data_IF_660410267118
#
_entry.id   IF_660410267118
#
_cell.length_a   1.000
_cell.length_b   1.000
_cell.length_c   1.000
_cell.angle_alpha   90.00
_cell.angle_beta   90.00
_cell.angle_gamma   90.00
#
_symmetry.space_group_name_H-M   'P 1'
#
loop_
_entity.id
_entity.type
_entity.pdbx_description
1 polymer ?
#
# COMPACT_ATOMS: atom_id res chain seq x y z
N UNK A 1 30.86 31.16 10.20
CA UNK A 1 30.82 31.43 8.36
C UNK A 1 29.07 31.61 7.87
N UNK A 2 29.17 32.73 7.26
CA UNK A 2 27.97 32.86 6.50
C UNK A 2 28.13 32.43 5.18
N UNK A 3 27.49 31.31 4.74
CA UNK A 3 27.51 30.83 3.34
C UNK A 3 26.53 31.87 2.80
N UNK A 4 26.97 33.05 2.21
CA UNK A 4 26.27 33.50 1.36
C UNK A 4 26.26 33.15 0.19
N UNK A 5 24.45 32.26 -0.07
CA UNK A 5 24.43 31.80 -1.37
C UNK A 5 24.25 33.15 -2.43
N UNK A 6 25.15 33.20 -3.60
CA UNK A 6 24.81 33.87 -4.67
C UNK A 6 23.83 34.56 -5.07
N UNK A 7 22.97 35.36 -5.80
CA UNK A 7 22.25 35.56 -6.50
C UNK A 7 22.37 34.45 -7.89
N UNK A 8 23.09 34.37 -8.57
CA UNK A 8 24.19 33.98 -9.48
C UNK A 8 23.69 32.49 -9.81
N UNK A 9 23.87 31.48 -8.79
CA UNK A 9 23.82 29.83 -8.54
C UNK A 9 21.94 29.91 -8.95
N UNK A 10 21.15 30.69 -7.89
CA UNK A 10 19.84 30.61 -8.21
C UNK A 10 19.11 31.05 -9.14
N UNK A 11 19.88 31.83 -10.02
CA UNK A 11 19.98 32.12 -11.67
C UNK A 11 20.03 30.76 -12.46
N UNK A 12 21.27 30.37 -12.43
CA UNK A 12 21.74 29.16 -13.12
C UNK A 12 20.60 28.12 -12.76
N UNK A 13 20.19 27.48 -11.64
CA UNK A 13 19.42 27.10 -10.99
C UNK A 13 18.10 26.36 -11.61
N UNK A 14 17.31 27.89 -11.68
CA UNK A 14 16.12 28.23 -12.51
C UNK A 14 16.23 28.34 -14.27
N UNK A 15 17.24 28.46 -14.65
CA UNK A 15 17.53 28.29 -16.10
C UNK A 15 17.35 26.64 -16.13
N UNK A 16 18.37 26.12 -15.66
CA UNK A 16 18.43 24.15 -15.70
C UNK A 16 16.71 23.54 -15.90
N UNK A 17 16.17 24.35 -14.69
CA UNK A 17 14.67 23.83 -14.62
C UNK A 17 14.12 24.29 -15.76
N UNK A 18 13.94 25.92 -15.63
CA UNK A 18 13.30 25.95 -17.04
C UNK A 18 13.39 25.27 -18.33
N UNK A 19 14.71 25.28 -18.80
CA UNK A 19 15.35 24.57 -19.67
C UNK A 19 14.54 22.86 -19.67
N UNK A 20 15.38 22.38 -18.78
CA UNK A 20 14.29 20.85 -18.24
C UNK A 20 12.27 20.55 -18.55
N UNK A 21 11.49 22.07 -18.07
CA UNK A 21 10.62 21.81 -18.45
C UNK A 21 9.88 22.25 -19.64
N UNK A 22 10.97 23.23 -20.25
CA UNK A 22 10.32 23.28 -21.77
C UNK A 22 10.86 22.14 -22.56
N UNK A 23 11.86 21.11 -22.34
CA UNK A 23 12.29 20.14 -23.57
C UNK A 23 10.81 18.79 -22.85
N UNK A 24 10.44 19.22 -21.82
CA UNK A 24 9.51 17.88 -21.41
C UNK A 24 7.93 18.41 -21.81
N UNK A 25 7.73 19.66 -21.97
CA UNK A 25 6.72 19.99 -22.40
C UNK A 25 6.62 20.32 -23.91
N UNK A 26 7.91 20.21 -24.76
CA UNK A 26 7.59 19.97 -26.14
C UNK A 26 7.61 18.77 -26.71
N UNK A 27 7.36 17.35 -26.06
CA UNK A 27 7.36 16.62 -26.29
C UNK A 27 5.99 16.01 -26.46
N UNK A 28 5.41 16.12 -25.63
CA UNK A 28 4.14 15.72 -24.87
C UNK A 28 3.10 16.41 -26.00
N UNK A 29 3.37 17.51 -26.95
CA UNK A 29 2.23 17.98 -27.81
C UNK A 29 2.22 17.06 -29.07
N UNK A 30 2.64 16.05 -29.57
CA UNK A 30 2.84 15.39 -30.67
C UNK A 30 2.50 14.27 -30.70
N UNK A 31 1.66 13.60 -29.48
CA UNK A 31 1.27 12.38 -29.45
C UNK A 31 -0.49 12.44 -29.29
N UNK A 32 -0.97 13.53 -30.12
CA UNK A 32 -2.55 13.35 -30.54
C UNK A 32 -2.55 13.12 -32.19
N UNK A 33 -2.19 11.60 -32.88
CA UNK A 33 -2.33 10.93 -34.06
C UNK A 33 -1.90 9.86 -34.20
N UNK A 34 -2.83 8.96 -33.72
CA UNK A 34 -2.88 7.71 -33.89
C UNK A 34 -4.00 6.93 -33.94
N UNK A 35 -4.79 6.75 -35.05
CA UNK A 35 -6.08 6.48 -34.96
C UNK A 35 -5.90 5.15 -34.89
N UNK A 36 -6.70 4.31 -33.83
CA UNK A 36 -6.75 2.71 -33.47
C UNK A 36 -8.24 2.30 -33.98
N UNK A 37 -8.42 1.41 -34.88
CA UNK A 37 -9.31 0.56 -35.56
C UNK A 37 -10.38 -0.05 -34.17
N UNK A 38 -11.60 0.41 -34.85
CA UNK A 38 -12.80 -0.01 -33.85
C UNK A 38 -12.86 -1.19 -34.27
N UNK A 39 -12.56 -2.52 -33.45
CA UNK A 39 -13.03 -3.53 -33.57
C UNK A 39 -14.37 -4.32 -32.90
N UNK A 40 -15.48 -3.90 -33.37
CA UNK A 40 -16.90 -4.47 -33.24
C UNK A 40 -17.11 -5.99 -32.36
N UNK A 41 -17.14 -6.42 -31.73
CA UNK A 41 -17.19 -7.82 -31.44
C UNK A 41 -18.46 -8.00 -30.73
N UNK A 42 -19.30 -7.95 -31.20
CA UNK A 42 -20.82 -8.34 -30.44
C UNK A 42 -20.82 -8.83 -28.99
N UNK A 43 -21.50 -8.56 -27.85
CA UNK A 43 -21.08 -9.13 -26.60
C UNK A 43 -22.80 -9.60 -26.74
N UNK A 44 -22.52 -10.95 -26.30
CA UNK A 44 -24.02 -11.54 -26.48
C UNK A 44 -24.60 -11.97 -24.98
N UNK A 45 -25.50 -10.71 -24.70
CA UNK A 45 -25.37 -11.12 -23.10
C UNK A 45 -26.81 -11.96 -22.89
N UNK A 46 -26.18 -13.30 -22.71
CA UNK A 46 -27.69 -13.91 -22.04
C UNK A 46 -28.27 -14.19 -20.84
N UNK A 47 -29.18 -13.63 -20.28
CA UNK A 47 -29.97 -13.40 -19.18
C UNK A 47 -29.49 -14.27 -18.31
N UNK A 48 -29.58 -14.00 -17.20
CA UNK A 48 -29.16 -15.21 -15.81
C UNK A 48 -30.91 -15.64 -15.60
N UNK A 49 -30.91 -16.91 -15.75
CA UNK A 49 -32.17 -17.42 -15.33
C UNK A 49 -32.41 -17.72 -13.95
N UNK A 50 -32.92 -16.51 -13.27
CA UNK A 50 -32.87 -16.77 -11.81
C UNK A 50 -33.69 -17.88 -11.31
N UNK A 51 -34.46 -18.43 -11.79
CA UNK A 51 -35.76 -19.61 -11.79
C UNK A 51 -34.85 -20.98 -11.26
N UNK A 52 -33.68 -21.20 -11.81
CA UNK A 52 -32.52 -22.45 -11.32
C UNK A 52 -32.29 -21.94 -10.16
N UNK A 53 -31.14 -20.68 -9.75
CA UNK A 53 -31.39 -20.78 -8.52
C UNK A 53 -32.32 -20.56 -7.40
N UNK A 54 -33.55 -20.63 -7.73
CA UNK A 54 -34.69 -20.84 -6.87
C UNK A 54 -34.86 -22.19 -6.06
N UNK A 55 -35.07 -23.19 -7.68
CA UNK A 55 -34.75 -24.26 -7.27
C UNK A 55 -34.43 -24.93 -6.21
N UNK A 56 -32.91 -24.44 -6.25
CA UNK A 56 -32.22 -24.88 -5.56
C UNK A 56 -31.86 -24.61 -3.80
N UNK A 57 -32.42 -23.62 -3.22
CA UNK A 57 -33.14 -23.42 -2.25
C UNK A 57 -34.21 -23.48 -1.28
N UNK A 58 -35.22 -24.46 -2.37
CA UNK A 58 -36.45 -24.99 -2.24
C UNK A 58 -36.76 -26.62 -1.92
N UNK A 59 -35.54 -26.95 -1.88
CA UNK A 59 -35.16 -28.35 -1.73
C UNK A 59 -34.78 -29.58 -0.17
N UNK A 60 -34.38 -28.19 0.46
CA UNK A 60 -33.59 -28.87 2.17
C UNK A 60 -34.38 -28.30 3.21
N UNK A 61 -36.01 -28.30 3.05
CA UNK A 61 -36.40 -27.85 4.74
C UNK A 61 -37.86 -28.92 5.10
N UNK A 62 -37.11 -30.19 5.22
CA UNK A 62 -38.34 -31.18 5.93
C UNK A 62 -36.92 -31.74 6.98
N UNK A 63 -37.28 -30.88 8.23
CA UNK A 63 -36.41 -31.66 9.38
C UNK A 63 -37.88 -31.82 10.79
N UNK A 64 -38.92 -32.48 10.13
CA UNK A 64 -40.06 -33.12 11.09
C UNK A 64 -39.65 -33.12 12.44
N UNK A 65 -40.04 -32.04 13.61
CA UNK A 65 -40.22 -32.51 14.81
C UNK A 65 -42.03 -32.28 14.85
N UNK A 66 -42.74 -32.89 15.95
CA UNK A 66 -43.93 -32.67 15.91
C UNK A 66 -44.89 -31.66 16.47
N UNK A 67 -45.66 -30.85 15.55
CA UNK A 67 -46.72 -30.02 16.41
C UNK A 67 -47.69 -30.83 16.59
N UNK A 68 -47.82 -31.33 17.93
CA UNK A 68 -49.11 -31.71 18.84
C UNK A 68 -49.22 -30.70 20.22
N UNK A 69 -49.76 -29.71 20.28
CA UNK A 69 -50.62 -29.31 20.96
C UNK A 69 -51.35 -27.92 20.41
N UNK A 70 -52.81 -28.25 20.16
CA UNK A 70 -53.88 -27.49 19.99
C UNK A 70 -53.61 -26.42 20.90
N UNK A 71 -53.71 -24.93 21.37
CA UNK A 71 -54.16 -23.66 21.80
C UNK A 71 -56.26 -24.03 21.42
N UNK A 72 -56.53 -24.51 22.48
CA UNK A 72 -58.14 -24.74 23.10
C UNK A 72 -58.00 -23.79 24.11
N UNK A 73 -58.68 -23.06 24.05
CA UNK A 73 -59.41 -21.77 24.96
C UNK A 73 -59.77 -22.47 26.22
N UNK A 74 -58.87 -21.87 27.49
CA UNK A 74 -59.43 -21.77 28.71
C UNK A 74 -60.50 -21.32 29.20
N UNK A 75 -61.80 -21.52 29.56
CA UNK A 75 -62.71 -20.36 30.77
C UNK A 75 -62.03 -20.27 31.92
N UNK A 76 -62.31 -19.42 32.05
CA UNK A 76 -61.34 -19.08 34.02
C UNK A 76 -62.62 -20.36 35.11
N UNK A 77 -61.48 -20.86 35.96
CA UNK A 77 -62.72 -20.66 37.64
C UNK A 77 -61.33 -20.49 38.08
N UNK A 78 -61.54 -19.52 39.58
CA UNK A 78 -62.52 -19.46 40.20
C UNK A 78 -61.38 -20.10 41.44
N UNK A 79 -61.41 -19.61 42.89
CA UNK A 79 -60.12 -19.35 43.84
C UNK A 79 -61.03 -20.61 44.85
N UNK A 80 -60.22 -21.76 45.15
CA UNK A 80 -60.32 -22.56 46.46
C UNK A 80 -59.35 -22.62 47.25
N UNK A 81 -59.48 -22.52 48.89
CA UNK A 81 -57.77 -22.42 49.38
C UNK A 81 -57.01 -23.90 49.92
N UNK A 82 -55.95 -23.82 50.24
CA UNK A 82 -55.26 -24.12 51.47
C UNK A 82 -55.43 -25.98 51.15
N UNK A 83 -55.08 -26.57 50.93
CA UNK A 83 -54.15 -28.36 50.79
C UNK A 83 -53.27 -28.38 51.78
N UNK A 84 -53.04 -27.99 52.29
CA UNK A 84 -51.55 -28.06 53.22
C UNK A 84 -51.50 -27.77 54.59
N UNK A 85 -53.35 -28.52 55.31
CA UNK A 85 -53.08 -28.50 56.73
C UNK A 85 -53.39 -30.32 56.74
N UNK A 86 -52.27 -30.92 56.98
CA UNK A 86 -51.84 -32.11 57.48
C UNK A 86 -50.60 -32.88 56.87
N UNK A 87 -49.44 -32.58 57.96
CA UNK A 87 -48.77 -33.84 58.67
C UNK A 87 -47.83 -33.55 59.44
N UNK A 88 -48.40 -34.02 60.99
CA UNK A 88 -47.01 -33.85 61.52
C UNK A 88 -47.34 -35.72 62.12
N UNK A 89 -45.56 -35.91 62.24
CA UNK A 89 -45.32 -37.00 63.00
C UNK A 89 -43.92 -37.25 63.34
N UNK A 90 -43.80 -37.69 64.22
CA UNK A 90 -42.19 -37.92 65.32
C UNK A 90 -41.56 -38.87 64.80
N UNK A 91 -41.04 -38.87 64.28
CA UNK A 91 -40.04 -40.26 64.06
C UNK A 91 -39.03 -40.79 64.92
N UNK A 92 -38.93 -41.52 65.69
CA UNK A 92 -37.70 -41.89 66.81
C UNK A 92 -36.94 -43.59 66.55
N UNK A 93 -36.24 -43.20 65.22
CA UNK A 93 -35.38 -44.23 65.12
C UNK A 93 -34.24 -43.95 65.17
N UNK A 94 -33.61 -44.97 65.68
CA UNK A 94 -32.27 -44.91 66.05
C UNK A 94 -30.72 -44.66 64.67
N UNK A 95 -31.25 -44.54 63.47
CA UNK A 95 -30.87 -44.04 62.25
C UNK A 95 -30.89 -42.42 62.62
N UNK A 96 -30.63 -41.64 63.30
CA UNK A 96 -31.01 -40.61 63.98
C UNK A 96 -30.28 -39.80 63.31
N UNK A 97 -30.51 -38.21 63.10
CA UNK A 97 -29.73 -37.13 62.50
C UNK A 97 -27.83 -36.86 62.56
N UNK A 98 -27.42 -37.84 63.40
CA UNK A 98 -26.01 -37.73 63.34
C UNK A 98 -25.60 -38.62 62.60
N UNK A 99 -25.85 -39.54 61.92
CA UNK A 99 -25.11 -40.52 61.10
C UNK A 99 -24.97 -40.07 59.54
N UNK A 100 -26.76 -39.47 59.60
CA UNK A 100 -26.83 -38.95 58.25
C UNK A 100 -25.99 -37.54 57.62
N UNK A 101 -25.82 -36.55 58.83
CA UNK A 101 -25.58 -35.44 59.18
C UNK A 101 -23.73 -35.85 58.64
N UNK A 102 -23.60 -36.59 59.28
CA UNK A 102 -21.47 -37.05 58.86
C UNK A 102 -21.01 -37.38 57.79
N UNK A 103 -22.29 -38.15 57.21
CA UNK A 103 -21.76 -38.76 55.75
C UNK A 103 -22.04 -37.84 54.75
N UNK A 104 -23.38 -37.29 55.03
CA UNK A 104 -23.92 -36.27 53.67
C UNK A 104 -22.69 -34.73 54.19
N UNK A 105 -22.49 -34.69 55.52
CA UNK A 105 -21.37 -33.73 55.70
C UNK A 105 -19.93 -33.60 55.28
N UNK A 106 -19.88 -34.68 55.62
CA UNK A 106 -18.20 -34.95 55.15
C UNK A 106 -18.03 -35.30 53.31
N UNK A 107 -19.23 -36.06 52.77
CA UNK A 107 -19.04 -35.69 51.16
C UNK A 107 -19.88 -34.41 51.19
N UNK A 108 -20.50 -33.40 51.21
CA UNK A 108 -20.58 -32.44 51.44
C UNK A 108 -19.28 -31.49 51.48
N UNK A 109 -18.77 -31.10 52.14
CA UNK A 109 -17.45 -30.62 52.79
C UNK A 109 -16.62 -31.36 51.27
N UNK A 110 -16.18 -32.64 51.53
CA UNK A 110 -14.96 -33.02 49.96
C UNK A 110 -15.95 -32.83 48.68
N UNK A 111 -17.55 -32.91 48.54
CA UNK A 111 -17.63 -31.72 47.20
C UNK A 111 -17.50 -30.37 47.11
N UNK A 112 -17.78 -29.48 47.69
CA UNK A 112 -17.85 -28.20 48.25
C UNK A 112 -16.36 -27.83 48.22
N UNK A 113 -14.97 -28.98 48.54
CA UNK A 113 -13.45 -28.08 48.29
C UNK A 113 -13.30 -28.57 47.15
N UNK A 114 -13.85 -29.56 46.70
CA UNK A 114 -13.53 -30.14 45.28
C UNK A 114 -13.94 -28.95 44.26
N UNK A 115 -15.49 -28.59 44.22
CA UNK A 115 -15.75 -27.60 43.05
C UNK A 115 -14.65 -25.69 43.88
N UNK A 116 -14.53 -25.39 44.92
CA UNK A 116 -14.00 -24.51 45.49
C UNK A 116 -12.59 -24.49 45.04
N UNK A 117 -12.08 -25.86 44.68
CA UNK A 117 -10.35 -26.10 44.21
C UNK A 117 -10.29 -25.52 42.23
N UNK A 118 -11.82 -26.35 41.65
CA UNK A 118 -12.00 -26.44 40.28
C UNK A 118 -12.50 -25.42 40.20
N UNK A 119 -13.11 -24.60 40.64
CA UNK A 119 -13.31 -23.00 40.26
C UNK A 119 -12.00 -22.45 40.52
N UNK A 120 -11.43 -22.45 40.87
CA UNK A 120 -9.73 -21.79 41.73
C UNK A 120 -9.25 -21.83 40.55
N UNK A 121 -8.98 -22.84 39.67
CA UNK A 121 -8.73 -23.24 38.06
C UNK A 121 -8.81 -22.20 37.54
N UNK A 122 -10.17 -22.02 37.64
CA UNK A 122 -11.27 -20.97 36.32
C UNK A 122 -11.06 -19.96 36.37
N UNK A 123 -10.36 -19.53 37.77
CA UNK A 123 -10.00 -18.18 37.92
C UNK A 123 -8.49 -17.74 37.71
N UNK A 124 -7.83 -19.01 37.35
CA UNK A 124 -6.27 -18.41 37.44
C UNK A 124 -5.90 -18.67 35.80
N UNK A 125 -6.82 -19.06 34.07
CA UNK A 125 -6.24 -19.67 33.43
C UNK A 125 -6.23 -17.41 32.76
N UNK A 126 -5.04 -17.48 32.41
CA UNK A 126 -4.80 -16.29 31.38
C UNK A 126 -5.74 -16.03 29.94
N UNK A 127 -6.28 -15.06 30.00
CA UNK A 127 -7.18 -15.06 28.85
C UNK A 127 -6.41 -15.56 27.63
N UNK A 128 -7.81 -16.17 27.05
CA UNK A 128 -7.29 -16.73 25.50
C UNK A 128 -6.77 -15.53 24.49
N UNK A 129 -5.58 -15.65 24.38
CA UNK A 129 -5.28 -14.89 23.23
C UNK A 129 -5.18 -15.26 22.05
N UNK A 130 -5.88 -14.57 20.77
CA UNK A 130 -6.05 -15.04 19.39
C UNK A 130 -4.63 -15.42 19.12
N UNK A 131 -4.21 -16.39 18.28
CA UNK A 131 -2.77 -16.36 17.55
C UNK A 131 -2.23 -15.78 17.11
N UNK A 132 -2.73 -14.16 16.94
CA UNK A 132 -2.17 -13.08 15.93
C UNK A 132 -1.57 -11.99 17.32
N UNK A 133 -2.29 -12.44 18.01
CA UNK A 133 -1.52 -11.55 19.31
C UNK A 133 -0.78 -12.42 20.13
N UNK A 134 -0.63 -13.61 20.14
CA UNK A 134 0.20 -14.55 20.87
C UNK A 134 1.78 -14.51 20.04
N UNK A 135 1.76 -13.96 18.56
CA UNK A 135 2.61 -14.51 17.77
C UNK A 135 3.72 -13.11 17.60
N UNK A 136 2.40 -11.76 17.75
CA UNK A 136 2.99 -10.23 17.90
C UNK A 136 3.47 -10.19 19.22
N UNK A 137 3.35 -10.85 20.36
CA UNK A 137 3.56 -10.59 21.67
C UNK A 137 5.22 -11.38 21.76
N UNK A 138 5.37 -12.78 20.68
CA UNK A 138 6.62 -13.85 20.86
C UNK A 138 7.48 -12.78 20.18
N UNK A 139 7.12 -12.48 19.29
CA UNK A 139 8.07 -11.29 18.40
C UNK A 139 8.24 -9.88 18.84
N UNK A 140 7.85 -9.08 19.87
CA UNK A 140 7.89 -8.09 20.18
C UNK A 140 8.70 -8.26 21.51
N UNK A 141 8.55 -9.34 21.82
CA UNK A 141 9.29 -9.80 23.25
C UNK A 141 11.09 -10.42 22.78
N UNK A 142 10.78 -10.22 21.37
CA UNK A 142 12.54 -11.14 21.07
C UNK A 142 12.93 -9.62 20.27
N UNK A 143 12.41 -8.56 19.75
CA UNK A 143 12.99 -7.60 18.82
C UNK A 143 12.68 -6.25 19.30
N UNK A 144 11.46 -6.30 19.90
CA UNK A 144 11.45 -4.88 21.10
C UNK A 144 10.90 -3.70 20.11
N UNK A 145 10.01 -4.28 19.05
CA UNK A 145 9.72 -3.29 17.86
C UNK A 145 8.89 -2.43 17.76
N UNK A 146 7.82 -3.11 18.91
CA UNK A 146 6.63 -2.37 19.35
C UNK A 146 6.68 -0.69 19.62
N UNK A 147 7.75 -0.41 20.47
CA UNK A 147 7.99 1.02 21.25
C UNK A 147 8.62 2.01 20.21
N UNK A 148 9.95 1.39 18.94
CA UNK A 148 9.96 2.16 18.14
C UNK A 148 9.13 2.49 17.09
N UNK A 149 8.14 1.68 16.76
CA UNK A 149 7.29 1.73 16.06
C UNK A 149 5.68 2.30 15.81
N UNK A 150 5.35 2.23 17.25
CA UNK A 150 4.51 3.14 18.06
C UNK A 150 5.01 4.49 17.83
N UNK A 151 6.11 4.65 18.41
CA UNK A 151 6.82 6.12 18.10
C UNK A 151 6.88 6.82 16.97
N UNK A 152 7.14 5.86 16.05
CA UNK A 152 7.10 5.97 14.77
C UNK A 152 5.58 6.59 14.05
N UNK A 153 4.37 5.70 14.58
CA UNK A 153 3.08 6.13 13.89
C UNK A 153 2.06 7.04 14.55
N UNK A 154 2.96 7.53 16.08
CA UNK A 154 2.12 8.12 16.77
C UNK A 154 2.22 9.72 16.68
N UNK A 155 3.14 9.97 15.66
CA UNK A 155 3.79 11.29 15.40
C UNK A 155 2.40 12.16 15.37
N UNK A 156 2.28 13.42 15.99
CA UNK A 156 0.86 14.12 15.69
C UNK A 156 1.12 14.89 14.68
N UNK A 157 0.22 15.05 13.40
CA UNK A 157 0.20 15.67 12.39
C UNK A 157 -0.41 17.06 12.84
N UNK A 158 -0.20 18.49 12.15
CA UNK A 158 -0.59 19.91 12.70
C UNK A 158 -1.33 19.93 11.61
N UNK A 159 -2.28 20.78 12.39
CA UNK A 159 -3.90 20.96 11.59
C UNK A 159 -3.53 21.67 10.43
N UNK A 160 -2.38 22.48 9.95
CA UNK A 160 -2.43 22.91 8.78
C UNK A 160 -2.16 22.17 7.72
N UNK A 161 -1.38 20.71 8.50
CA UNK A 161 -0.68 19.84 7.68
C UNK A 161 -1.97 19.36 7.22
N UNK A 162 -2.59 18.91 7.51
CA UNK A 162 -4.10 17.75 6.56
C UNK A 162 -4.51 18.43 5.70
N UNK A 163 -4.20 19.86 5.15
CA UNK A 163 -4.66 19.93 3.40
C UNK A 163 -4.37 19.39 2.50
N UNK A 164 -4.80 19.11 1.27
CA UNK A 164 -4.60 18.19 0.34
C UNK A 164 -3.26 18.30 -0.50
N UNK A 165 -3.23 19.62 -0.61
CA UNK A 165 -1.29 19.81 -1.24
C UNK A 165 -0.51 19.69 -0.12
N UNK A 166 -0.56 19.41 1.08
CA UNK A 166 0.86 18.80 1.70
C UNK A 166 0.72 16.89 0.95
N UNK A 167 -0.43 16.77 0.51
CA UNK A 167 0.18 15.17 0.02
C UNK A 167 0.25 14.99 -1.18
N UNK A 168 1.15 16.05 -1.86
CA UNK A 168 1.92 15.95 -3.33
C UNK A 168 2.97 15.39 -3.29
N UNK A 169 3.68 15.42 -1.95
CA UNK A 169 5.20 14.52 -1.57
C UNK A 169 4.53 12.85 -1.45
N UNK A 170 3.71 12.60 -0.78
CA UNK A 170 3.20 11.13 -0.54
C UNK A 170 2.65 10.65 -1.87
N UNK A 171 1.50 11.43 -2.45
CA UNK A 171 1.21 10.89 -3.84
C UNK A 171 2.53 10.59 -4.60
N UNK A 172 3.83 11.40 -5.01
CA UNK A 172 4.86 11.50 -5.85
C UNK A 172 5.54 9.57 -4.82
N UNK A 173 5.47 10.11 -3.70
CA UNK A 173 6.03 8.34 -2.99
C UNK A 173 5.28 7.19 -3.66
N UNK A 174 3.89 7.12 -3.52
CA UNK A 174 2.85 6.35 -3.75
C UNK A 174 3.52 5.78 -5.14
N UNK A 175 3.29 6.93 -6.19
CA UNK A 175 3.43 6.46 -7.29
C UNK A 175 5.16 5.85 -7.75
N UNK A 176 5.83 6.16 -7.18
CA UNK A 176 7.17 5.74 -7.39
C UNK A 176 7.18 3.88 -6.78
N UNK A 177 6.20 3.50 -5.88
CA UNK A 177 6.16 2.48 -5.42
C UNK A 177 4.90 1.72 -6.13
N UNK A 178 4.41 1.81 -7.26
CA UNK A 178 3.32 1.48 -7.93
C UNK A 178 4.48 1.29 -9.32
N UNK A 179 4.91 2.54 -9.70
CA UNK A 179 6.35 2.59 -10.10
C UNK A 179 7.64 1.29 -10.27
N UNK A 180 7.47 0.99 -8.96
CA UNK A 180 8.66 -0.35 -9.13
C UNK A 180 7.91 -1.76 -9.10
N UNK A 181 6.60 -1.80 -8.64
CA UNK A 181 5.93 -3.03 -8.65
C UNK A 181 5.50 -3.15 -10.29
N UNK A 182 4.83 -2.26 -10.72
CA UNK A 182 4.18 -2.25 -12.20
C UNK A 182 5.72 -2.62 -13.66
N UNK A 183 6.91 -2.08 -12.77
CA UNK A 183 8.08 -2.51 -13.69
C UNK A 183 8.91 -3.84 -13.43
N UNK A 184 8.31 -3.96 -12.50
CA UNK A 184 9.21 -5.62 -12.03
C UNK A 184 8.07 -6.27 -12.68
N UNK A 185 7.11 -6.30 -12.66
CA UNK A 185 5.90 -7.33 -13.75
C UNK A 185 6.40 -7.03 -15.42
N UNK A 186 6.88 -5.67 -15.69
CA UNK A 186 7.10 -5.14 -16.50
C UNK A 186 8.50 -6.64 -17.05
N UNK A 187 9.51 -6.43 -16.43
CA UNK A 187 10.81 -6.70 -16.59
C UNK A 187 10.79 -8.72 -16.40
N UNK A 188 9.92 -9.08 -15.90
CA UNK A 188 9.70 -10.40 -16.56
C UNK A 188 9.17 -11.03 -17.63
N UNK A 189 8.96 -10.07 -18.78
CA UNK A 189 8.85 -10.28 -20.18
C UNK A 189 9.14 -9.42 -20.81
N UNK A 190 9.88 -8.75 -20.60
CA UNK A 190 10.98 -7.61 -21.75
C UNK A 190 12.42 -7.98 -22.28
N UNK A 191 13.07 -7.77 -23.06
CA UNK A 191 13.91 -8.05 -23.72
C UNK A 191 14.33 -6.97 -24.37
N UNK A 192 15.69 -7.10 -23.38
CA UNK A 192 16.45 -5.57 -23.87
C UNK A 192 17.66 -5.80 -24.83
N UNK A 193 17.38 -6.04 -26.11
CA UNK A 193 17.64 -6.33 -27.26
C UNK A 193 17.19 -5.61 -28.23
N UNK A 194 18.31 -4.73 -29.53
CA UNK A 194 17.35 -3.85 -30.43
C UNK A 194 16.55 -4.90 -31.18
N UNK A 195 16.60 -6.36 -31.39
CA UNK A 195 15.91 -7.05 -32.51
C UNK A 195 14.95 -7.73 -31.68
N UNK A 196 14.73 -7.86 -30.55
CA UNK A 196 13.32 -7.68 -29.23
C UNK A 196 12.71 -7.05 -29.08
N UNK A 197 13.35 -6.26 -28.43
CA UNK A 197 12.47 -5.19 -27.48
C UNK A 197 11.51 -4.80 -27.93
N UNK A 198 11.49 -4.02 -28.72
CA UNK A 198 9.59 -3.90 -29.06
C UNK A 198 8.66 -4.88 -29.39
N UNK A 199 9.00 -6.38 -30.08
CA UNK A 199 8.45 -7.35 -30.31
C UNK A 199 8.24 -7.51 -28.98
N UNK A 200 9.00 -7.84 -27.94
CA UNK A 200 8.58 -8.10 -26.40
C UNK A 200 7.37 -6.99 -25.54
N UNK A 201 7.40 -5.70 -25.80
CA UNK A 201 6.38 -5.09 -25.79
C UNK A 201 5.11 -5.28 -26.13
N UNK A 202 4.90 -6.08 -27.40
CA UNK A 202 3.74 -6.48 -28.04
C UNK A 202 3.18 -7.24 -27.67
N UNK A 203 4.08 -7.88 -27.61
CA UNK A 203 4.07 -9.62 -26.85
C UNK A 203 3.00 -9.48 -25.67
N UNK A 204 3.85 -8.32 -24.82
CA UNK A 204 3.29 -7.90 -23.08
C UNK A 204 1.61 -7.58 -23.52
N UNK A 205 1.65 -6.49 -24.19
CA UNK A 205 0.40 -5.91 -24.69
C UNK A 205 -1.05 -6.96 -25.22
N UNK A 206 -0.69 -7.94 -25.79
CA UNK A 206 -1.39 -8.87 -26.69
C UNK A 206 -1.80 -10.05 -26.13
N UNK A 207 -0.53 -10.58 -25.71
CA UNK A 207 -1.00 -11.91 -25.20
C UNK A 207 -0.29 -12.33 -23.47
N UNK A 208 -0.03 -11.37 -22.87
CA UNK A 208 -0.10 -11.60 -21.37
C UNK A 208 -0.99 -11.05 -21.08
N UNK A 209 -1.84 -11.61 -19.77
CA UNK A 209 -2.93 -11.02 -19.13
C UNK A 209 -2.76 -9.93 -18.06
N UNK A 210 -3.81 -9.11 -18.31
CA UNK A 210 -3.28 -7.50 -17.82
C UNK A 210 -2.25 -7.04 -18.22
N UNK A 211 -1.72 -7.57 -19.27
CA UNK A 211 -0.39 -6.72 -20.00
C UNK A 211 -0.52 -5.69 -19.96
N UNK A 212 -1.19 -5.47 -20.90
CA UNK A 212 -1.70 -3.82 -21.67
C UNK A 212 -1.72 -2.95 -20.88
N UNK A 213 -2.62 -3.25 -19.66
CA UNK A 213 -3.30 -2.58 -18.43
C UNK A 213 -2.09 -2.07 -17.62
N UNK A 214 -1.06 -3.25 -17.40
CA UNK A 214 0.25 -2.92 -16.61
C UNK A 214 0.77 -2.28 -17.13
N UNK A 215 1.67 -1.77 -18.53
CA UNK A 215 2.09 -1.44 -19.18
C UNK A 215 1.55 0.46 -19.41
N UNK A 216 0.04 -0.04 -19.49
CA UNK A 216 -0.92 1.62 -19.02
C UNK A 216 -0.50 2.55 -17.72
N UNK A 217 -0.69 1.60 -16.79
CA UNK A 217 -0.33 1.98 -15.47
C UNK A 217 0.82 2.21 -15.20
N UNK A 218 2.16 1.51 -15.47
CA UNK A 218 3.78 2.18 -15.65
C UNK A 218 3.59 3.49 -16.21
N UNK A 219 2.99 3.63 -17.49
CA UNK A 219 3.55 4.65 -18.29
C UNK A 219 2.10 5.62 -17.53
N UNK A 220 1.13 5.90 -17.46
CA UNK A 220 0.57 6.95 -17.04
C UNK A 220 1.15 7.26 -15.86
N UNK A 221 1.26 6.14 -14.63
CA UNK A 221 1.96 6.48 -13.25
C UNK A 221 3.47 7.14 -13.52
N UNK A 222 4.30 6.82 -14.48
CA UNK A 222 5.33 7.94 -14.45
C UNK A 222 4.91 9.19 -14.89
N UNK A 223 4.00 9.39 -16.12
CA UNK A 223 3.86 11.06 -16.23
C UNK A 223 3.04 11.47 -14.91
N UNK A 224 2.45 10.91 -14.00
CA UNK A 224 1.76 11.30 -13.21
C UNK A 224 2.80 11.77 -12.42
N UNK A 225 3.83 10.98 -11.36
CA UNK A 225 4.76 10.93 -10.94
C UNK A 225 6.10 12.28 -10.83
N UNK A 226 6.10 12.54 -12.53
CA UNK A 226 6.63 13.79 -13.18
C UNK A 226 5.91 15.03 -12.15
N UNK A 227 4.41 15.20 -13.03
CA UNK A 227 3.59 16.07 -12.61
C UNK A 227 3.49 16.31 -10.83
N UNK A 228 3.22 15.12 -10.41
CA UNK A 228 2.96 15.02 -8.96
C UNK A 228 4.20 16.07 -7.96
N UNK A 229 5.64 15.31 -8.66
CA UNK A 229 7.00 15.81 -7.54
C UNK A 229 7.10 17.70 -8.43
N UNK A 230 6.81 17.65 -9.44
CA UNK A 230 6.97 18.90 -9.96
C UNK A 230 6.03 19.91 -9.12
N UNK A 231 4.83 19.76 -8.96
CA UNK A 231 3.69 20.19 -8.14
C UNK A 231 4.22 20.31 -6.37
N UNK A 232 4.33 19.15 -6.09
CA UNK A 232 5.31 19.15 -4.89
C UNK A 232 6.66 19.93 -4.62
N UNK A 233 7.33 20.53 -5.62
CA UNK A 233 8.19 21.44 -5.70
C UNK A 233 8.25 22.76 -5.89
N UNK A 234 6.91 23.37 -6.25
CA UNK A 234 6.17 24.45 -7.08
C UNK A 234 5.58 24.72 -5.13
N UNK A 235 4.80 23.85 -4.81
CA UNK A 235 4.45 23.88 -3.58
C UNK A 235 5.57 24.05 -2.33
N UNK A 236 6.50 23.50 -2.25
CA UNK A 236 7.78 23.84 -1.41
C UNK A 236 8.50 25.33 -1.66
N UNK A 237 8.32 25.75 -2.81
CA UNK A 237 8.95 27.16 -3.07
C UNK A 237 8.03 27.85 -2.58
N UNK A 238 6.53 27.84 -2.87
CA UNK A 238 6.08 29.30 -3.02
C UNK A 238 5.59 29.09 -1.32
N UNK A 239 5.61 27.69 -0.67
CA UNK A 239 5.04 28.19 1.27
C UNK A 239 6.38 28.50 1.53
N UNK A 240 7.90 28.85 1.39
CA UNK A 240 9.10 28.95 1.23
C UNK A 240 9.04 27.76 2.53
N UNK A 241 9.02 26.85 2.23
CA UNK A 241 9.76 25.91 3.06
C UNK A 241 10.69 24.97 3.20
N UNK A 242 11.77 25.76 2.04
CA UNK A 242 13.18 25.25 1.68
C UNK A 242 13.67 25.38 3.01
N UNK A 243 13.30 27.35 3.42
CA UNK A 243 14.46 27.84 5.11
C UNK A 243 14.69 27.38 5.71
N UNK A 244 15.67 27.58 6.35
CA UNK A 244 16.15 27.10 7.44
C UNK A 244 15.42 27.08 8.79
N UNK A 245 15.44 25.60 9.22
CA UNK A 245 16.87 24.88 8.79
C UNK A 245 16.54 23.58 8.04
N UNK A 246 15.72 23.61 6.55
CA UNK A 246 15.33 22.64 6.10
C UNK A 246 15.88 23.01 4.62
N UNK A 247 17.35 23.14 4.37
CA UNK A 247 18.44 23.50 3.06
C UNK A 247 18.32 22.62 2.04
N UNK A 248 18.86 21.38 3.50
CA UNK A 248 19.39 20.13 2.84
C UNK A 248 18.23 19.33 2.53
N UNK A 249 17.05 19.68 3.06
CA UNK A 249 15.92 18.86 2.57
C UNK A 249 15.39 18.88 1.20
N UNK A 250 15.81 20.11 0.88
CA UNK A 250 15.68 21.04 -0.36
C UNK A 250 16.41 20.55 -1.31
N UNK A 251 17.43 20.45 -1.22
CA UNK A 251 18.93 20.12 -1.89
C UNK A 251 18.18 18.21 -2.36
N UNK A 252 17.97 17.61 -1.47
CA UNK A 252 17.89 16.38 -1.45
C UNK A 252 16.68 16.28 -2.39
N UNK A 253 15.53 17.26 -2.15
CA UNK A 253 14.68 17.01 -3.25
C UNK A 253 14.52 17.48 -4.56
N UNK A 254 15.49 18.35 -5.29
CA UNK A 254 15.97 18.74 -5.75
C UNK A 254 16.58 17.33 -7.00
N UNK A 255 17.97 16.81 -5.98
CA UNK A 255 18.21 15.48 -6.50
C UNK A 255 16.98 14.60 -7.04
N UNK A 256 15.87 14.00 -6.49
CA UNK A 256 14.97 13.41 -6.48
C UNK A 256 14.18 13.72 -7.57
N UNK A 257 13.94 14.91 -8.07
CA UNK A 257 13.20 15.39 -9.01
C UNK A 257 14.67 15.19 -10.12
N UNK A 258 15.67 15.15 -10.60
CA UNK A 258 16.45 14.99 -11.80
C UNK A 258 16.40 13.72 -11.73
N UNK A 259 16.34 12.93 -10.42
CA UNK A 259 16.61 11.12 -10.48
C UNK A 259 15.25 10.86 -11.33
N UNK A 260 14.43 11.25 -11.18
CA UNK A 260 12.88 11.49 -11.73
C UNK A 260 12.89 11.56 -12.86
N UNK A 261 13.38 12.70 -13.57
CA UNK A 261 13.17 12.80 -14.66
C UNK A 261 14.31 11.95 -15.72
N UNK A 262 15.54 11.55 -15.12
CA UNK A 262 16.85 10.36 -15.23
C UNK A 262 16.19 9.17 -15.40
N UNK A 263 15.39 8.84 -14.77
CA UNK A 263 13.73 7.75 -14.97
C UNK A 263 13.08 7.56 -16.21
N UNK A 264 12.28 9.00 -15.98
CA UNK A 264 11.71 9.16 -17.89
C UNK A 264 12.38 9.02 -18.90
N UNK A 265 13.53 9.57 -19.02
CA UNK A 265 15.11 9.70 -20.11
C UNK A 265 14.68 8.03 -20.32
N UNK A 266 15.27 7.34 -19.53
CA UNK A 266 16.15 6.11 -19.35
C UNK A 266 14.84 5.42 -19.60
N UNK A 267 13.46 5.19 -19.15
CA UNK A 267 12.51 4.46 -19.11
C UNK A 267 11.85 4.44 -20.49
N UNK A 268 11.77 5.69 -21.23
CA UNK A 268 11.23 6.08 -22.46
C UNK A 268 12.26 5.41 -23.86
N UNK A 269 13.49 4.80 -24.14
CA UNK A 269 14.47 4.51 -24.72
C UNK A 269 13.78 2.59 -24.62
N UNK A 270 13.33 2.23 -23.54
CA UNK A 270 12.98 0.85 -23.32
C UNK A 270 12.36 0.08 -24.84
N UNK A 271 11.34 0.79 -25.34
CA UNK A 271 10.06 0.41 -25.98
C UNK A 271 11.08 -0.05 -27.31
N UNK A 272 11.75 0.98 -27.74
CA UNK A 272 13.41 0.99 -28.89
C UNK A 272 12.37 1.12 -30.58
N UNK A 273 11.51 1.99 -30.06
CA UNK A 273 10.62 2.79 -31.67
C UNK A 273 11.10 3.68 -32.08
N UNK A 274 10.55 4.13 -33.25
CA UNK A 274 11.36 5.54 -33.74
C UNK A 274 11.06 6.75 -32.52
N UNK A 275 10.68 7.42 -32.35
CA UNK A 275 10.01 8.57 -31.23
C UNK A 275 11.06 7.80 -29.85
N UNK A 276 11.16 6.94 -29.60
CA UNK A 276 12.24 6.59 -28.09
C UNK A 276 13.72 6.76 -28.26
N UNK A 277 13.55 6.11 -29.91
CA UNK A 277 15.38 5.91 -30.17
C UNK A 277 15.68 7.70 -30.84
N UNK A 278 14.84 8.26 -31.38
CA UNK A 278 15.18 10.25 -31.48
C UNK A 278 14.98 11.15 -30.74
N UNK A 279 14.25 10.90 -29.79
CA UNK A 279 14.49 11.31 -28.03
C UNK A 279 15.31 11.23 -27.74
N UNK A 280 16.09 10.05 -27.59
CA UNK A 280 17.11 9.29 -26.78
C UNK A 280 18.26 10.30 -27.35
N UNK A 281 18.33 10.24 -28.57
CA UNK A 281 19.52 10.86 -29.74
C UNK A 281 19.78 12.34 -28.93
N UNK A 282 18.23 12.79 -29.59
CA UNK A 282 18.81 14.67 -28.90
C UNK A 282 18.93 14.70 -27.60
N UNK A 283 18.14 14.28 -26.33
CA UNK A 283 18.25 14.28 -25.20
C UNK A 283 19.74 14.00 -24.60
N UNK A 284 20.48 13.01 -25.17
CA UNK A 284 21.95 12.96 -25.04
C UNK A 284 22.86 13.72 -25.48
N UNK A 285 22.40 14.17 -26.87
CA UNK A 285 23.09 15.63 -27.58
C UNK A 285 22.98 17.18 -26.75
N UNK A 286 22.30 17.48 -26.36
CA UNK A 286 21.83 18.44 -25.21
C UNK A 286 22.71 18.35 -24.06
N UNK A 287 22.90 17.04 -23.65
CA UNK A 287 24.67 16.49 -22.54
C UNK A 287 25.77 17.10 -23.11
N UNK A 288 25.91 16.67 -24.61
CA UNK A 288 26.76 16.76 -24.98
C UNK A 288 27.39 18.23 -25.60
N UNK A 289 26.61 18.90 -25.61
CA UNK A 289 26.93 20.72 -26.20
C UNK A 289 27.49 21.56 -24.73
N UNK A 290 27.50 20.69 -22.95
CA UNK A 290 28.36 21.17 -22.51
C UNK A 290 29.78 21.25 -22.82
N UNK A 291 30.72 22.33 -22.24
CA UNK A 291 32.24 22.08 -23.09
C UNK A 291 32.72 21.58 -21.76
N UNK A 292 34.04 21.05 -22.36
CA UNK A 292 34.84 20.47 -21.67
C UNK A 292 34.68 18.69 -21.19
N UNK A 293 33.16 18.81 -20.44
CA UNK A 293 32.59 17.06 -20.29
C UNK A 293 32.02 16.49 -20.75
N UNK A 294 31.05 17.63 -22.27
CA UNK A 294 30.00 17.14 -23.16
C UNK A 294 30.54 15.97 -23.64
N UNK A 295 31.05 16.00 -24.33
CA UNK A 295 31.27 14.67 -25.06
C UNK A 295 32.20 13.11 -24.10
N UNK A 296 31.92 13.17 -23.05
CA UNK A 296 32.42 12.35 -21.79
C UNK A 296 31.42 11.75 -21.42
N UNK A 297 30.18 12.82 -20.94
CA UNK A 297 28.89 12.72 -20.46
C UNK A 297 28.14 11.78 -22.02
N UNK A 298 28.26 11.80 -23.40
CA UNK A 298 27.43 11.43 -24.33
C UNK A 298 28.29 10.28 -24.36
N UNK A 299 29.60 9.75 -24.28
CA UNK A 299 30.20 8.30 -24.30
C UNK A 299 29.84 7.79 -23.69
N UNK A 300 29.50 8.42 -22.16
CA UNK A 300 29.54 7.79 -21.05
C UNK A 300 27.54 7.02 -21.33
N UNK A 301 26.81 7.81 -21.60
CA UNK A 301 25.55 7.58 -21.67
C UNK A 301 25.86 6.63 -22.62
N UNK A 302 25.82 6.84 -24.18
CA UNK A 302 25.33 6.06 -25.24
C UNK A 302 26.52 4.75 -25.04
N UNK A 303 27.62 4.83 -24.64
CA UNK A 303 28.92 3.57 -24.80
C UNK A 303 29.14 4.21 -26.22
N UNK A 304 29.01 5.02 -26.74
CA UNK A 304 29.66 5.22 -28.30
C UNK A 304 28.87 6.36 -28.57
N UNK A 305 29.40 7.20 -29.82
CA UNK A 305 29.27 8.25 -30.35
C UNK A 305 28.01 7.90 -31.05
N UNK A 306 27.14 6.78 -31.35
CA UNK A 306 25.66 6.91 -31.48
C UNK A 306 24.71 5.87 -30.84
N UNK A 307 23.40 6.30 -30.50
CA UNK A 307 22.41 5.00 -30.07
C UNK A 307 22.45 3.95 -30.42
N UNK A 308 22.94 2.75 -29.76
CA UNK A 308 23.07 1.38 -30.12
C UNK A 308 22.66 0.43 -29.49
N UNK A 309 22.59 -0.92 -29.38
CA UNK A 309 22.47 -1.85 -28.77
C UNK A 309 22.95 -1.75 -27.44
N UNK A 310 24.00 -1.77 -27.21
CA UNK A 310 24.85 -1.42 -26.13
C UNK A 310 24.31 0.10 -25.18
N UNK A 311 23.80 1.05 -25.69
CA UNK A 311 23.37 1.58 -25.18
C UNK A 311 21.72 1.34 -24.73
N UNK A 312 21.01 0.87 -24.95
CA UNK A 312 19.45 -0.23 -24.67
C UNK A 312 19.81 -0.47 -23.49
N UNK A 313 20.81 -2.25 -23.71
CA UNK A 313 21.33 -2.94 -22.29
C UNK A 313 21.29 -2.10 -21.78
N UNK A 314 22.51 -1.07 -21.02
CA UNK A 314 22.58 -0.24 -19.94
C UNK A 314 21.63 0.63 -19.80
N UNK A 315 20.98 1.13 -20.55
CA UNK A 315 19.89 2.11 -19.74
C UNK A 315 18.53 1.19 -19.24
N UNK A 316 18.69 -0.04 -19.56
CA UNK A 316 17.90 -0.87 -19.13
C UNK A 316 18.29 -1.13 -17.60
N UNK A 317 19.64 -1.75 -17.49
CA UNK A 317 20.05 -1.93 -16.25
C UNK A 317 20.65 -0.58 -15.45
N UNK A 318 20.67 0.60 -15.88
CA UNK A 318 20.21 2.19 -15.16
C UNK A 318 18.73 2.30 -14.47
N UNK A 319 17.59 1.88 -15.40
CA UNK A 319 16.43 2.08 -15.37
C UNK A 319 15.91 0.94 -14.28
N UNK A 320 16.35 -0.35 -14.27
CA UNK A 320 15.43 -1.50 -13.39
C UNK A 320 16.38 -1.50 -12.16
N UNK A 321 17.53 -1.37 -12.04
CA UNK A 321 19.06 -1.25 -11.24
C UNK A 321 18.87 0.06 -10.33
N UNK A 322 20.36 0.95 -10.77
CA UNK A 322 20.80 1.81 -10.17
C UNK A 322 20.17 2.56 -9.88
N UNK A 323 19.08 3.36 -11.13
CA UNK A 323 18.29 4.60 -10.63
C UNK A 323 17.00 4.02 -9.30
N UNK A 324 16.37 2.67 -9.12
CA UNK A 324 16.07 2.59 -8.23
C UNK A 324 16.85 2.67 -6.79
N UNK A 325 17.75 2.11 -6.76
CA UNK A 325 18.81 1.65 -5.96
C UNK A 325 19.12 3.45 -5.10
N UNK A 326 19.50 4.09 -5.75
CA UNK A 326 19.64 5.64 -5.80
C UNK A 326 18.60 6.26 -5.32
N UNK A 327 17.48 6.42 -6.25
CA UNK A 327 16.34 7.02 -5.31
C UNK A 327 15.92 6.70 -4.28
N UNK A 328 15.79 5.07 -3.82
CA UNK A 328 15.50 4.60 -2.52
C UNK A 328 16.48 5.26 -1.25
N UNK A 329 17.95 5.48 -1.85
CA UNK A 329 18.60 5.93 -0.44
C UNK A 329 18.26 7.65 -0.45
N UNK A 330 17.89 8.59 -1.75
CA UNK A 330 17.75 9.54 -1.53
C UNK A 330 16.68 9.94 -1.19
N UNK A 331 15.52 8.79 -0.84
CA UNK A 331 14.23 9.03 -0.64
C UNK A 331 14.11 8.82 0.80
N UNK A 332 14.71 7.85 1.47
CA UNK A 332 15.12 7.10 2.79
C UNK A 332 15.82 8.56 3.69
N UNK A 333 16.82 9.36 3.04
CA UNK A 333 17.16 10.67 3.48
C UNK A 333 16.25 11.54 3.51
N UNK A 334 15.57 11.78 2.27
CA UNK A 334 14.82 13.17 2.70
C UNK A 334 13.39 12.81 3.57
N UNK A 335 13.20 11.62 3.82
CA UNK A 335 12.00 11.19 4.53
C UNK A 335 12.29 11.45 5.93
N UNK A 336 13.77 10.96 6.45
CA UNK A 336 14.65 11.53 7.69
C UNK A 336 14.38 12.62 7.78
N UNK A 337 14.92 13.30 7.37
CA UNK A 337 15.32 15.13 7.48
C UNK A 337 13.73 15.74 7.89
N UNK A 338 12.47 15.15 6.68
CA UNK A 338 11.14 16.19 7.30
C UNK A 338 11.12 15.57 8.35
N UNK A 339 11.11 14.08 9.09
CA UNK A 339 10.81 13.40 10.19
C UNK A 339 11.15 14.25 11.09
N UNK A 340 12.65 14.37 11.34
CA UNK A 340 13.07 14.59 12.46
C UNK A 340 13.19 16.49 12.50
N UNK A 341 13.06 17.30 11.67
CA UNK A 341 12.78 18.82 11.19
C UNK A 341 11.40 18.94 11.63
N UNK A 342 10.23 17.98 11.25
CA UNK A 342 9.24 18.42 11.00
C UNK A 342 8.58 19.22 9.79
N UNK A 343 6.85 19.32 9.60
CA UNK A 343 6.36 19.79 8.41
C UNK A 343 6.58 21.28 9.13
N UNK A 344 7.39 22.63 7.59
CA UNK A 344 6.89 24.30 7.98
C UNK A 344 5.71 24.55 8.00
N UNK A 345 5.43 25.24 8.86
CA UNK A 345 4.44 26.23 8.67
C UNK A 345 4.04 26.59 7.41
N UNK A 346 2.97 26.79 7.02
CA UNK A 346 2.55 28.21 6.04
C UNK A 346 3.38 29.44 6.11
N UNK A 347 3.43 30.37 5.61
CA UNK A 347 4.00 31.59 5.38
C UNK A 347 2.86 32.52 6.40
#
# INVERSE_FOLDING_TARGET
MKIQFRRSYLIAILGVILAIFVIFFGIIGQSQAGSAPSENRPVNETPIDWSQVKALFSENTHILLPSKYTAAGLPPPEQDPCLHCHITGEEKGLWTPLVRWIFFGGAGLLFAFGIYRSSSVWVNRSPWKPITTRTADWFDSRYEISEPLSKFLSKPVPKFAQRWWYCLGGITAFLFVVLGITGIMLAFYYKPTPEAAYSSIQFIETQVNFGSATRMIHHWSANGMILMCTAHMIRVFIMGAYKKPREFNWVSGVLLLLLTLGFGLTGYLLPWDQRAYWATTVATEIGAAIPVVGDLILVFARFGWDVAAETLTRFYALHILILPLVTLAFMGAHFLMVRRQGVAKPL
#
